data_IF_731514765965
#
_entry.id   IF_731514765965
#
_cell.length_a   1.000
_cell.length_b   1.000
_cell.length_c   1.000
_cell.angle_alpha   90.00
_cell.angle_beta   90.00
_cell.angle_gamma   90.00
#
_symmetry.space_group_name_H-M   'P 1'
#
loop_
_entity.id
_entity.type
_entity.pdbx_description
1 polymer ?
#
# COMPACT_ATOMS: atom_id res chain seq x y z
N UNK A 1 -3.67 3.35 -2.44
CA UNK A 1 -5.10 2.77 -1.69
C UNK A 1 -5.17 1.19 -2.28
N UNK A 2 -5.54 0.99 -3.80
CA UNK A 2 -6.29 -0.16 -4.21
C UNK A 2 -6.06 -1.30 -3.41
N UNK A 3 -4.08 -1.59 -3.71
CA UNK A 3 -3.80 -2.37 -3.16
C UNK A 3 -3.85 -2.98 -1.82
N UNK A 4 -3.86 -1.44 -0.86
CA UNK A 4 -4.05 -1.99 0.77
C UNK A 4 -5.04 -2.83 0.80
N UNK A 5 -6.10 -2.11 0.36
CA UNK A 5 -7.47 -2.50 0.87
C UNK A 5 -7.66 -4.25 0.29
N UNK A 6 -6.97 -4.56 -1.13
CA UNK A 6 -7.36 -5.79 -1.82
C UNK A 6 -6.77 -6.80 -0.94
N UNK A 7 -5.26 -6.50 -0.10
CA UNK A 7 -4.66 -6.92 0.91
C UNK A 7 -5.56 -7.32 1.77
N UNK A 8 -5.89 -6.38 2.81
CA UNK A 8 -7.22 -7.02 3.61
C UNK A 8 -8.35 -7.67 3.52
N UNK A 9 -8.86 -7.19 2.58
CA UNK A 9 -10.06 -8.14 1.79
C UNK A 9 -9.57 -9.29 1.70
N UNK A 10 -8.73 -9.97 1.36
CA UNK A 10 -8.22 -10.73 0.77
C UNK A 10 -7.39 -12.21 2.02
N UNK A 11 -7.58 -11.42 3.11
CA UNK A 11 -6.91 -11.73 4.25
C UNK A 11 -5.67 -12.38 4.21
N UNK A 12 -4.52 -11.27 3.46
CA UNK A 12 -3.14 -11.36 3.36
C UNK A 12 -2.62 -10.58 3.90
N UNK A 13 -3.43 -9.64 4.82
CA UNK A 13 -2.36 -8.47 5.69
C UNK A 13 -3.88 -8.20 6.95
N UNK A 14 -2.96 -7.85 7.94
CA UNK A 14 -3.79 -6.97 9.16
C UNK A 14 -3.50 -5.29 8.78
N UNK A 15 -4.51 -4.81 9.75
CA UNK A 15 -4.99 -3.51 9.54
C UNK A 15 -3.64 -3.41 10.95
N UNK A 16 -2.72 -2.13 10.96
CA UNK A 16 -1.95 -1.71 12.28
C UNK A 16 -2.33 -0.48 12.14
N UNK A 17 -2.56 0.31 11.64
CA UNK A 17 -3.37 2.26 11.87
C UNK A 17 -3.99 2.11 10.82
N UNK A 18 -5.63 2.42 11.27
CA UNK A 18 -6.44 3.09 10.59
C UNK A 18 -6.67 4.52 10.29
N UNK A 19 -6.89 5.52 9.20
CA UNK A 19 -6.85 6.42 9.28
C UNK A 19 -8.60 7.30 9.91
N UNK A 20 -8.81 8.34 9.33
CA UNK A 20 -10.07 9.10 9.46
C UNK A 20 -10.85 8.75 8.84
N UNK A 21 -10.81 8.18 7.23
CA UNK A 21 -11.50 8.38 6.16
C UNK A 21 -12.03 6.83 6.26
N UNK A 22 -13.35 6.41 6.26
CA UNK A 22 -14.25 5.43 5.72
C UNK A 22 -14.62 5.12 4.28
N UNK A 23 -14.11 3.53 4.25
CA UNK A 23 -14.04 3.32 2.93
C UNK A 23 -15.82 2.24 3.32
N UNK A 24 -16.72 2.70 2.64
CA UNK A 24 -17.92 2.27 2.16
C UNK A 24 -17.81 1.63 0.96
N UNK A 25 -18.57 0.27 1.36
CA UNK A 25 -19.77 -0.35 0.43
C UNK A 25 -20.60 -0.86 0.21
N UNK A 26 -21.45 -1.11 -0.41
CA UNK A 26 -23.06 -1.48 -0.66
C UNK A 26 -23.46 -2.81 0.83
N UNK A 27 -22.74 -3.57 1.66
CA UNK A 27 -22.57 -4.14 2.07
C UNK A 27 -22.00 -4.37 3.44
N UNK A 28 -20.57 -3.59 3.64
CA UNK A 28 -19.61 -2.93 4.71
C UNK A 28 -19.18 -1.65 4.58
N UNK A 29 -18.83 -1.81 5.76
CA UNK A 29 -17.68 -0.30 5.78
C UNK A 29 -16.26 -0.87 6.46
N UNK A 30 -15.40 0.02 6.11
CA UNK A 30 -13.89 -0.73 6.34
C UNK A 30 -13.10 0.76 7.00
N UNK A 31 -12.07 0.94 7.96
CA UNK A 31 -11.65 2.34 8.36
C UNK A 31 -10.70 1.96 7.09
N UNK A 32 -10.21 3.26 7.05
CA UNK A 32 -9.04 3.60 5.88
C UNK A 32 -7.80 3.22 6.56
N UNK A 33 -6.87 2.54 5.91
CA UNK A 33 -5.98 1.60 6.10
C UNK A 33 -4.61 2.97 5.90
N UNK A 34 -4.23 3.23 7.21
CA UNK A 34 -2.54 3.90 6.69
C UNK A 34 -1.70 2.96 6.86
N UNK A 35 -1.45 1.69 7.74
CA UNK A 35 -0.30 0.97 8.02
C UNK A 35 -0.91 -0.29 8.15
N UNK A 36 -0.27 -1.23 7.07
CA UNK A 36 -0.80 -2.14 7.15
C UNK A 36 0.24 -3.73 7.21
N UNK A 37 0.43 -4.48 8.18
CA UNK A 37 1.26 -5.74 8.07
C UNK A 37 0.63 -6.88 7.48
N UNK A 38 1.85 -7.80 6.44
CA UNK A 38 1.33 -8.65 5.58
C UNK A 38 1.49 -10.05 6.60
N UNK A 39 0.61 -10.64 6.49
CA UNK A 39 0.87 -11.98 7.99
C UNK A 39 1.87 -13.19 7.74
N UNK A 40 2.45 -12.94 5.82
CA UNK A 40 3.25 -13.50 5.95
C UNK A 40 4.47 -12.79 5.02
N UNK A 41 6.10 -13.38 5.23
CA UNK A 41 7.25 -12.49 4.93
C UNK A 41 7.37 -12.82 2.93
N UNK A 42 6.85 -11.78 2.81
CA UNK A 42 7.22 -12.03 0.92
C UNK A 42 8.85 -11.72 0.82
N UNK A 43 9.46 -12.51 0.49
CA UNK A 43 11.02 -12.28 -0.16
C UNK A 43 11.09 -11.58 -1.17
N UNK A 44 10.90 -10.09 -1.58
CA UNK A 44 11.67 -9.17 -2.30
C UNK A 44 12.44 -9.83 -2.99
N UNK A 45 12.48 -10.13 -4.46
CA UNK A 45 13.85 -10.17 -5.11
C UNK A 45 14.62 -8.65 -5.10
N UNK A 46 15.66 -8.44 -5.02
CA UNK A 46 16.51 -7.50 -4.97
C UNK A 46 17.07 -7.04 -6.17
N UNK A 47 17.03 -7.89 -7.53
CA UNK A 47 17.46 -7.72 -8.33
C UNK A 47 16.48 -6.93 -9.25
N UNK A 48 15.85 -5.38 -9.11
CA UNK A 48 14.99 -4.35 -9.61
C UNK A 48 15.71 -4.12 -11.06
N UNK A 49 15.44 -4.22 -12.03
CA UNK A 49 16.07 -4.02 -13.38
C UNK A 49 16.34 -2.62 -13.36
N UNK A 50 15.95 -1.62 -12.54
CA UNK A 50 16.09 -0.38 -12.11
C UNK A 50 16.67 -0.24 -11.05
N UNK A 51 17.87 0.27 -10.55
CA UNK A 51 18.48 0.84 -9.17
C UNK A 51 17.23 1.68 -8.80
N UNK A 52 17.54 1.95 -7.43
CA UNK A 52 16.37 3.19 -6.68
C UNK A 52 17.18 4.37 -6.70
N UNK A 53 16.81 5.20 -7.69
CA UNK A 53 17.62 6.27 -8.16
C UNK A 53 16.59 7.64 -8.16
N UNK A 54 16.72 8.31 -8.03
CA UNK A 54 15.91 10.07 -7.65
C UNK A 54 15.16 9.48 -9.07
N UNK A 55 15.54 9.39 -9.94
CA UNK A 55 15.12 9.33 -11.65
C UNK A 55 13.92 7.88 -11.15
N UNK A 56 14.23 7.03 -11.09
CA UNK A 56 14.06 5.93 -11.07
C UNK A 56 12.08 6.66 -10.07
N UNK A 57 12.70 6.74 -8.66
CA UNK A 57 11.25 7.53 -7.74
C UNK A 57 10.28 8.35 -8.52
N UNK A 58 10.45 9.21 -9.42
CA UNK A 58 9.97 10.07 -9.55
C UNK A 58 9.46 9.70 -11.10
N UNK A 59 10.24 8.58 -11.79
CA UNK A 59 8.90 8.08 -12.56
C UNK A 59 8.17 6.98 -11.98
N UNK A 60 8.22 6.16 -10.90
CA UNK A 60 7.47 5.42 -10.23
C UNK A 60 6.04 6.73 -9.62
N UNK A 61 6.36 7.48 -9.13
CA UNK A 61 5.19 8.27 -8.82
C UNK A 61 4.69 9.54 -9.15
N UNK A 62 4.85 9.66 -10.95
CA UNK A 62 4.36 10.18 -11.45
C UNK A 62 4.83 11.83 -11.50
N UNK A 63 6.19 11.73 -11.38
CA UNK A 63 6.84 12.89 -10.96
C UNK A 63 5.94 14.02 -9.79
N UNK A 64 5.66 13.44 -8.58
CA UNK A 64 5.10 13.88 -7.96
C UNK A 64 5.88 13.21 -6.86
N UNK A 65 6.26 14.77 -5.62
CA UNK A 65 6.87 13.81 -4.26
C UNK A 65 6.10 13.29 -3.37
N UNK A 66 6.55 12.74 -2.60
CA UNK A 66 5.30 11.79 -2.18
C UNK A 66 5.38 11.90 -0.22
N UNK A 67 6.13 13.43 -0.20
CA UNK A 67 6.34 14.19 1.25
C UNK A 67 5.77 15.21 1.03
N UNK A 68 5.84 15.68 -0.13
CA UNK A 68 4.72 17.34 -0.45
C UNK A 68 3.95 17.21 -1.11
#
# INVERSE_FOLDING_TARGET
MPRAVNLLLANKAELVEAGDLILRSAHFSLPGPLVIRLLHYIRVPRNLPMPLSRRAILLRDGYTCQYC
#
